data_IF_922445073666
#
_entry.id   IF_922445073666
#
_cell.length_a   1.000
_cell.length_b   1.000
_cell.length_c   1.000
_cell.angle_alpha   90.00
_cell.angle_beta   90.00
_cell.angle_gamma   90.00
#
_symmetry.space_group_name_H-M   'P 1'
#
loop_
_entity.id
_entity.type
_entity.pdbx_description
1 polymer ?
#
# COMPACT_ATOMS: atom_id res chain seq x y z
N UNK A 1 5.73 12.64 -18.14
CA UNK A 1 5.50 11.80 -16.57
C UNK A 1 4.59 11.02 -17.12
N UNK A 2 4.54 9.82 -16.94
CA UNK A 2 3.99 8.86 -17.01
C UNK A 2 2.79 8.65 -15.59
N UNK A 3 1.74 8.89 -15.41
CA UNK A 3 0.71 8.46 -14.14
C UNK A 3 1.38 7.15 -13.76
N UNK A 4 1.75 7.09 -12.57
CA UNK A 4 2.01 5.95 -11.77
C UNK A 4 0.75 4.79 -11.95
N UNK A 5 1.12 3.67 -12.71
CA UNK A 5 0.00 3.12 -12.82
C UNK A 5 -0.12 2.43 -11.17
N UNK A 6 -1.49 2.76 -10.42
CA UNK A 6 -1.80 2.36 -9.37
C UNK A 6 -2.12 1.24 -9.16
N UNK A 7 -1.75 -0.26 -9.81
CA UNK A 7 -2.06 -1.06 -10.35
C UNK A 7 -0.24 -1.35 -9.67
N UNK A 8 -0.38 -1.76 -8.21
CA UNK A 8 0.80 -2.03 -7.65
C UNK A 8 0.84 -4.20 -7.56
N UNK A 9 1.81 -4.64 -7.57
CA UNK A 9 1.23 -6.22 -8.20
C UNK A 9 1.92 -6.60 -6.36
N UNK A 10 1.69 -7.55 -6.32
CA UNK A 10 2.65 -8.06 -5.21
C UNK A 10 4.06 -7.80 -4.79
N UNK A 11 5.08 -8.03 -5.61
CA UNK A 11 6.48 -7.84 -6.21
C UNK A 11 6.56 -6.23 -5.96
N UNK A 12 5.87 -5.19 -6.51
CA UNK A 12 6.55 -4.01 -6.25
C UNK A 12 5.86 -4.11 -4.28
N UNK A 13 5.05 -4.48 -3.57
CA UNK A 13 5.03 -4.09 -2.30
C UNK A 13 6.47 -4.82 -1.97
N UNK A 14 6.48 -6.25 -2.66
CA UNK A 14 8.33 -6.38 -1.58
C UNK A 14 9.12 -5.76 -2.08
N UNK A 15 9.27 -5.19 -2.84
CA UNK A 15 10.20 -4.12 -3.42
C UNK A 15 10.38 -2.94 -2.64
N UNK A 16 9.10 -2.05 -2.57
CA UNK A 16 9.01 -1.17 -1.43
C UNK A 16 9.57 -1.70 -0.06
N UNK A 17 8.85 -2.63 0.14
CA UNK A 17 9.73 -2.80 1.70
C UNK A 17 10.91 -3.50 1.81
N UNK A 18 11.49 -3.49 0.98
CA UNK A 18 13.31 -4.19 0.94
C UNK A 18 13.86 -2.64 0.47
N UNK A 19 13.27 -1.83 0.39
CA UNK A 19 14.09 -0.43 -0.17
C UNK A 19 13.64 0.50 1.18
N UNK A 20 12.59 0.66 1.97
CA UNK A 20 12.09 0.91 3.32
C UNK A 20 13.47 0.50 4.43
N UNK A 21 13.40 -0.93 3.79
CA UNK A 21 14.58 -1.66 5.46
C UNK A 21 15.99 -1.12 4.75
N UNK A 22 16.53 -0.79 3.65
CA UNK A 22 17.44 -0.61 2.68
C UNK A 22 18.01 -1.94 2.58
N UNK A 23 17.51 -2.62 2.48
CA UNK A 23 18.52 -4.47 1.72
C UNK A 23 17.94 -4.50 0.52
N UNK A 24 17.58 -3.70 -0.36
CA UNK A 24 16.81 -3.93 -1.90
C UNK A 24 18.74 -4.10 -2.73
N UNK A 25 18.36 -5.17 -3.11
CA UNK A 25 19.60 -5.30 -3.66
C UNK A 25 19.30 -4.26 -4.85
N UNK A 26 20.73 -4.04 -5.95
CA UNK A 26 20.75 -3.19 -7.06
C UNK A 26 21.17 -4.19 -8.22
N UNK A 27 20.45 -3.89 -9.22
CA UNK A 27 20.85 -4.49 -10.91
C UNK A 27 22.26 -3.76 -10.88
N UNK A 28 23.04 -4.03 -12.11
CA UNK A 28 24.25 -3.48 -12.72
C UNK A 28 23.31 -1.95 -13.42
N UNK A 29 22.47 -1.65 -13.54
CA UNK A 29 21.98 -0.60 -13.67
C UNK A 29 21.82 0.51 -12.82
N UNK A 30 22.34 -0.05 -11.34
CA UNK A 30 21.84 0.56 -10.13
C UNK A 30 20.20 0.80 -10.00
N UNK A 31 19.41 0.35 -10.69
CA UNK A 31 17.72 0.19 -10.18
C UNK A 31 17.62 -1.18 -9.04
N UNK A 32 17.25 -0.60 -8.45
CA UNK A 32 16.34 -1.72 -6.77
C UNK A 32 15.51 -2.77 -7.79
N UNK A 33 15.83 -3.99 -7.21
CA UNK A 33 15.59 -5.12 -7.94
C UNK A 33 14.79 -6.03 -6.40
N UNK A 34 14.25 -6.91 -6.66
CA UNK A 34 13.57 -7.58 -5.59
C UNK A 34 14.76 -8.83 -5.10
N UNK A 35 14.23 -9.06 -3.79
CA UNK A 35 15.90 -9.81 -2.84
C UNK A 35 15.70 -11.12 -3.67
N UNK A 36 16.84 -11.67 -4.10
CA UNK A 36 17.27 -12.72 -4.56
C UNK A 36 17.47 -13.78 -2.95
N UNK A 37 18.59 -13.42 -2.14
CA UNK A 37 18.57 -13.70 -1.17
C UNK A 37 17.51 -14.32 -0.24
N UNK A 38 17.07 -15.58 -0.02
CA UNK A 38 15.74 -16.72 0.77
C UNK A 38 15.34 -15.55 1.68
N UNK A 39 16.16 -15.52 3.12
CA UNK A 39 16.17 -15.01 3.89
C UNK A 39 15.41 -13.20 3.82
N UNK A 40 15.98 -12.56 3.09
CA UNK A 40 15.65 -11.27 2.98
C UNK A 40 14.03 -11.37 2.14
N UNK A 41 14.15 -12.08 1.66
CA UNK A 41 12.73 -12.23 0.88
C UNK A 41 11.66 -12.75 1.53
N UNK A 42 11.65 -13.77 2.53
CA UNK A 42 10.68 -14.02 3.39
C UNK A 42 10.57 -13.56 4.45
N UNK A 43 11.52 -12.29 4.66
CA UNK A 43 11.12 -11.19 5.72
C UNK A 43 10.50 -10.03 5.42
N UNK A 44 10.84 -9.96 3.65
CA UNK A 44 9.95 -9.09 3.18
C UNK A 44 8.37 -9.04 2.78
N UNK A 45 8.21 -10.81 2.34
CA UNK A 45 6.90 -11.09 1.97
C UNK A 45 5.97 -11.35 3.47
N UNK A 46 6.59 -11.31 4.93
CA UNK A 46 6.18 -11.90 6.05
C UNK A 46 5.84 -10.30 6.43
N UNK A 47 6.07 -8.84 6.11
CA UNK A 47 5.50 -7.79 6.68
C UNK A 47 4.94 -7.26 5.40
N UNK A 48 4.80 -7.54 4.44
CA UNK A 48 3.71 -7.35 3.58
C UNK A 48 2.33 -8.02 3.96
N UNK A 49 2.85 -9.06 4.01
CA UNK A 49 0.92 -10.34 4.77
C UNK A 49 0.92 -9.83 6.48
N UNK A 50 1.50 -9.23 6.92
CA UNK A 50 1.57 -8.52 8.33
C UNK A 50 0.61 -7.06 8.76
N UNK A 51 1.19 -6.20 7.57
CA UNK A 51 0.60 -5.19 6.96
C UNK A 51 -1.30 -5.44 6.63
N UNK A 52 -1.52 -6.32 5.32
CA UNK A 52 -2.44 -6.73 5.13
C UNK A 52 -3.61 -7.11 5.83
N UNK A 53 -2.74 -8.04 6.89
CA UNK A 53 -3.19 -8.68 8.33
C UNK A 53 -3.88 -7.24 9.34
N UNK A 54 -3.04 -6.21 9.38
CA UNK A 54 -3.30 -5.35 10.43
C UNK A 54 -4.12 -4.57 9.77
N UNK A 55 -4.15 -4.13 8.38
CA UNK A 55 -5.36 -3.32 7.65
C UNK A 55 -6.38 -4.15 7.96
N UNK A 56 -6.48 -5.51 7.60
CA UNK A 56 -7.85 -6.16 7.77
C UNK A 56 -8.64 -6.20 9.18
N UNK A 57 -7.62 -6.13 9.91
CA UNK A 57 -8.05 -6.52 11.58
C UNK A 57 -8.30 -4.89 11.82
N UNK A 58 -7.95 -3.70 11.29
CA UNK A 58 -8.51 -2.03 11.45
C UNK A 58 -9.91 -2.04 11.16
N UNK A 59 -9.77 -2.30 9.63
CA UNK A 59 -10.97 -2.03 8.79
C UNK A 59 -11.95 -3.54 8.34
N UNK A 60 -12.15 -4.16 9.36
CA UNK A 60 -13.24 -5.56 9.28
C UNK A 60 -13.86 -5.37 8.21
N UNK A 61 -14.91 -4.31 8.00
CA UNK A 61 -16.27 -4.01 6.50
C UNK A 61 -15.45 -3.73 5.41
N UNK A 62 -14.16 -3.33 5.71
CA UNK A 62 -13.79 -2.40 4.06
C UNK A 62 -13.44 -3.57 3.40
N UNK A 63 -13.92 -3.42 1.96
CA UNK A 63 -13.72 -4.42 0.62
C UNK A 63 -13.87 -3.39 -0.86
N UNK A 64 -12.83 -3.95 -1.26
CA UNK A 64 -12.21 -3.56 -2.60
C UNK A 64 -13.54 -2.95 -3.49
N UNK A 65 -14.72 -3.28 -3.17
CA UNK A 65 -15.98 -2.38 -3.73
C UNK A 65 -16.87 -1.71 -3.40
N UNK A 66 -16.40 -0.83 -1.75
CA UNK A 66 -17.26 -0.10 -0.94
C UNK A 66 -16.34 1.08 -0.96
N UNK A 67 -16.06 2.16 -1.92
CA UNK A 67 -15.77 3.45 -1.01
C UNK A 67 -16.37 3.67 0.12
N UNK A 68 -15.68 3.92 1.56
CA UNK A 68 -15.93 4.87 2.56
C UNK A 68 -16.10 6.30 1.99
N UNK A 69 -17.55 6.78 2.17
CA UNK A 69 -17.64 7.73 1.63
C UNK A 69 -18.06 8.53 3.53
N UNK A 70 -17.82 9.76 3.68
CA UNK A 70 -17.81 10.63 5.04
C UNK A 70 -18.85 11.55 4.61
N UNK A 71 -19.80 11.62 4.84
CA UNK A 71 -20.97 12.81 5.29
C UNK A 71 -21.05 13.35 6.45
N UNK A 72 -20.17 15.03 6.56
CA UNK A 72 -20.11 15.49 7.60
C UNK A 72 -21.98 16.18 7.59
N UNK A 73 -22.53 16.08 8.65
CA UNK A 73 -23.40 16.81 8.92
C UNK A 73 -23.29 18.24 9.43
N UNK A 74 -22.64 18.84 8.59
CA UNK A 74 -22.22 20.50 8.90
C UNK A 74 -23.83 21.32 8.14
N UNK A 75 -24.71 21.64 8.90
CA UNK A 75 -25.71 22.49 8.27
C UNK A 75 -25.53 24.33 7.74
N UNK A 76 -24.31 24.33 8.59
CA UNK A 76 -23.46 25.82 8.06
C UNK A 76 -22.19 25.68 7.22
N UNK A 77 -21.52 24.59 6.62
CA UNK A 77 -20.50 24.07 5.93
C UNK A 77 -21.23 24.66 4.73
N UNK A 78 -19.88 24.76 3.69
CA UNK A 78 -20.10 24.93 2.22
C UNK A 78 -19.38 24.43 1.62
N UNK A 79 -19.25 22.75 2.67
CA UNK A 79 -18.30 21.60 1.62
C UNK A 79 -19.23 21.20 0.63
N UNK A 80 -18.65 20.46 -0.45
CA UNK A 80 -19.31 19.97 -1.45
C UNK A 80 -20.35 18.50 -1.44
N UNK A 81 -20.45 17.93 -0.04
CA UNK A 81 -20.60 16.78 0.81
C UNK A 81 -21.59 17.06 1.66
N UNK A 82 -22.30 18.03 1.38
CA UNK A 82 -23.41 18.96 2.46
C UNK A 82 -24.94 18.04 1.92
N UNK A 83 -25.56 17.36 3.07
CA UNK A 83 -26.71 17.10 2.72
C UNK A 83 -27.92 17.82 3.71
N UNK A 84 -29.16 18.40 2.83
CA UNK A 84 -29.60 19.48 3.38
C UNK A 84 -31.21 18.62 3.66
#
# INVERSE_FOLDING_TARGET
>A
MAEPSLRLTFNDFILRVAEHLSVAPVDGAGVAIIPTDAYILEVCKRLVNDGFRRFYNSHPRWNWTLQTFTITFDPDGTGPDNVN
#
